data_IF_452474172167
#
_entry.id   IF_452474172167
#
_cell.length_a   1.000
_cell.length_b   1.000
_cell.length_c   1.000
_cell.angle_alpha   90.00
_cell.angle_beta   90.00
_cell.angle_gamma   90.00
#
_symmetry.space_group_name_H-M   'P 1'
#
loop_
_entity.id
_entity.type
_entity.pdbx_description
1 polymer ?
#
# COMPACT_ATOMS: atom_id res chain seq x y z
N UNK A 1 -16.23 12.24 15.83
CA UNK A 1 -15.15 11.47 15.61
C UNK A 1 -14.77 11.53 13.95
N UNK A 2 -13.80 12.65 13.98
CA UNK A 2 -13.05 12.58 12.62
C UNK A 2 -12.49 11.50 11.89
N UNK A 3 -13.15 11.08 10.89
CA UNK A 3 -12.14 10.08 10.25
C UNK A 3 -10.97 10.78 9.24
N UNK A 4 -10.06 10.95 9.66
CA UNK A 4 -9.03 11.64 8.86
C UNK A 4 -8.20 10.48 7.51
N UNK A 5 -8.90 10.66 6.10
CA UNK A 5 -8.94 9.98 4.96
C UNK A 5 -7.59 10.31 4.58
N UNK A 6 -7.02 8.90 5.18
CA UNK A 6 -4.92 8.99 4.45
C UNK A 6 -5.49 8.71 3.01
N UNK A 7 -4.18 9.36 2.45
CA UNK A 7 -4.19 8.91 0.83
C UNK A 7 -4.33 7.93 1.25
N UNK A 8 -3.42 7.15 1.67
CA UNK A 8 -3.46 5.31 1.49
C UNK A 8 -4.47 4.98 1.42
N UNK A 9 -5.68 5.25 1.89
CA UNK A 9 -7.15 4.25 1.37
C UNK A 9 -7.66 3.28 2.71
N UNK A 10 -6.36 3.30 3.62
CA UNK A 10 -6.69 2.62 4.99
C UNK A 10 -7.61 3.44 5.86
N UNK A 11 -8.06 2.19 6.43
CA UNK A 11 -9.03 2.89 7.22
C UNK A 11 -8.76 3.05 8.69
N UNK A 12 -6.79 2.28 8.98
CA UNK A 12 -6.38 2.15 10.21
C UNK A 12 -5.04 2.28 10.08
N UNK A 13 -4.66 3.50 9.55
CA UNK A 13 -2.75 3.61 9.22
C UNK A 13 -2.51 4.24 10.79
N UNK A 14 -1.11 4.65 10.58
CA UNK A 14 -0.63 5.13 10.98
C UNK A 14 -1.04 6.96 10.75
N UNK A 15 -1.01 7.77 12.03
CA UNK A 15 -1.54 9.09 12.18
C UNK A 15 -0.34 10.00 12.07
N UNK A 16 -0.12 10.10 10.65
CA UNK A 16 1.55 10.63 9.89
C UNK A 16 1.23 12.10 10.46
N UNK A 17 0.83 12.67 11.53
CA UNK A 17 0.80 14.34 11.69
C UNK A 17 1.97 14.71 12.01
N UNK A 18 2.24 15.39 10.71
CA UNK A 18 3.84 16.19 10.86
C UNK A 18 3.06 17.54 11.24
N UNK A 19 3.95 17.69 12.66
CA UNK A 19 3.99 18.94 13.03
C UNK A 19 4.01 20.16 12.09
N UNK A 20 3.84 21.58 12.23
CA UNK A 20 3.96 22.81 11.42
C UNK A 20 5.17 23.01 11.60
N UNK A 21 6.08 22.85 13.01
CA UNK A 21 7.05 23.72 13.55
C UNK A 21 8.34 22.88 13.19
N UNK A 22 8.13 21.97 12.31
CA UNK A 22 9.78 21.18 11.98
C UNK A 22 10.31 22.09 11.39
N UNK A 23 11.54 21.81 11.56
CA UNK A 23 13.13 22.61 10.96
C UNK A 23 13.30 21.48 9.01
N UNK A 24 13.74 21.73 8.48
CA UNK A 24 14.57 21.11 7.91
C UNK A 24 15.07 19.64 7.85
N UNK A 25 16.33 19.69 8.53
CA UNK A 25 16.57 18.74 9.17
C UNK A 25 15.72 18.09 10.12
N UNK A 26 14.59 18.24 10.76
CA UNK A 26 14.44 17.26 11.30
C UNK A 26 13.03 16.35 10.29
N UNK A 27 13.23 17.55 9.55
CA UNK A 27 12.08 16.94 8.24
C UNK A 27 13.06 15.57 7.30
N UNK A 28 14.05 15.92 7.44
CA UNK A 28 14.98 14.75 6.73
C UNK A 28 15.49 13.85 7.35
N UNK A 29 15.65 13.66 8.46
CA UNK A 29 15.57 12.92 9.41
C UNK A 29 14.49 11.62 8.95
N UNK A 30 13.42 12.67 9.07
CA UNK A 30 12.33 11.25 9.09
C UNK A 30 12.18 10.80 7.91
N UNK A 31 12.46 11.14 6.90
CA UNK A 31 12.39 11.09 5.02
C UNK A 31 13.76 9.58 5.61
N UNK A 32 14.65 10.07 5.88
CA UNK A 32 16.10 8.52 6.16
C UNK A 32 15.51 7.43 6.88
N UNK A 33 14.62 7.73 7.83
CA UNK A 33 14.40 6.93 9.01
C UNK A 33 13.23 5.68 8.32
N UNK A 34 12.00 6.77 7.10
CA UNK A 34 11.11 6.10 6.51
C UNK A 34 11.83 5.20 5.49
N UNK A 35 13.12 5.56 4.88
CA UNK A 35 13.68 5.06 3.91
C UNK A 35 14.64 3.46 4.21
N UNK A 36 14.64 3.85 5.35
CA UNK A 36 16.01 2.83 6.25
C UNK A 36 14.90 1.50 6.61
N UNK A 37 13.56 1.84 7.29
CA UNK A 37 12.49 0.97 7.35
C UNK A 37 11.97 0.12 5.90
N UNK A 38 11.80 1.32 4.94
CA UNK A 38 11.39 0.79 3.67
C UNK A 38 12.23 -0.37 3.16
N UNK A 39 13.61 0.16 3.68
CA UNK A 39 14.21 -1.04 2.96
C UNK A 39 14.62 -2.36 4.00
N UNK A 40 14.20 -2.21 5.08
CA UNK A 40 14.52 -3.63 5.90
C UNK A 40 13.23 -4.19 5.64
N UNK A 41 11.71 -3.63 5.49
CA UNK A 41 10.51 -4.30 5.05
C UNK A 41 10.82 -5.42 3.71
N UNK A 42 11.10 -4.93 2.67
CA UNK A 42 11.71 -4.80 1.45
C UNK A 42 12.55 -6.11 1.41
N UNK A 43 13.51 -6.15 2.49
CA UNK A 43 14.18 -7.06 2.64
C UNK A 43 14.08 -8.28 3.04
N UNK A 44 13.12 -8.10 4.09
CA UNK A 44 12.40 -9.48 4.96
C UNK A 44 10.96 -10.23 3.79
N UNK A 45 10.24 -8.87 3.50
CA UNK A 45 8.67 -9.54 3.02
C UNK A 45 8.80 -9.24 1.34
N UNK A 46 9.87 -9.18 0.88
CA UNK A 46 9.98 -8.38 -0.87
C UNK A 46 8.70 -9.56 -1.87
N UNK A 47 8.91 -10.95 -1.51
CA UNK A 47 8.58 -11.76 -1.67
C UNK A 47 6.65 -11.59 -1.89
N UNK A 48 6.69 -11.87 -0.36
CA UNK A 48 5.43 -12.05 0.34
C UNK A 48 4.45 -10.35 -0.35
N UNK A 49 5.31 -9.04 -0.39
CA UNK A 49 4.24 -7.89 -0.86
C UNK A 49 4.14 -8.16 -2.07
N UNK A 50 4.77 -8.73 -3.41
CA UNK A 50 4.78 -8.67 -4.56
C UNK A 50 3.57 -9.96 -4.50
N UNK A 51 3.38 -11.24 -4.32
CA UNK A 51 2.25 -12.03 -4.08
C UNK A 51 1.08 -11.25 -3.44
N UNK A 52 0.76 -10.55 -2.80
CA UNK A 52 -0.07 -9.46 -2.34
C UNK A 52 -0.74 -8.45 -3.49
N UNK A 53 0.37 -7.79 -3.48
CA UNK A 53 0.31 -6.65 -5.43
C UNK A 53 -0.39 -7.39 -6.16
N UNK A 54 0.34 -8.57 -6.59
CA UNK A 54 -0.23 -9.67 -7.87
C UNK A 54 -1.81 -9.65 -7.29
N UNK A 55 -1.93 -10.60 -6.46
CA UNK A 55 -3.60 -10.29 -5.86
C UNK A 55 -4.39 -9.40 -5.76
N UNK A 56 -3.87 -8.31 -5.32
CA UNK A 56 -4.96 -6.88 -5.51
C UNK A 56 -5.38 -6.06 -6.93
N UNK A 57 -3.86 -6.79 -7.65
CA UNK A 57 -4.15 -5.99 -9.18
C UNK A 57 -4.62 -7.28 -10.48
N UNK A 58 -5.13 -8.51 -9.84
CA UNK A 58 -5.38 -9.02 -10.35
C UNK A 58 -7.12 -8.95 -10.82
N UNK A 59 -7.29 -8.70 -11.99
CA UNK A 59 -8.73 -8.26 -12.32
C UNK A 59 -9.61 -9.45 -11.80
N UNK A 60 -10.78 -9.06 -11.60
CA UNK A 60 -12.11 -9.38 -10.45
C UNK A 60 -11.97 -11.03 -11.32
N UNK A 61 -11.87 -12.39 -11.56
CA UNK A 61 -11.87 -13.22 -12.01
C UNK A 61 -12.91 -13.32 -13.02
N UNK A 62 -13.55 -12.81 -14.09
CA UNK A 62 -14.54 -12.84 -14.70
C UNK A 62 -14.74 -13.95 -14.93
N UNK A 63 -16.18 -14.27 -13.82
CA UNK A 63 -17.05 -15.62 -13.81
C UNK A 63 -18.00 -16.08 -15.16
N UNK A 64 -17.77 -15.49 -16.32
CA UNK A 64 -18.45 -15.38 -17.45
C UNK A 64 -17.88 -15.95 -18.88
N UNK A 65 -16.68 -16.88 -19.01
CA UNK A 65 -16.62 -17.40 -20.04
C UNK A 65 -16.91 -19.25 -19.65
N UNK A 66 -17.92 -19.24 -19.41
CA UNK A 66 -18.99 -20.66 -19.54
C UNK A 66 -19.84 -20.93 -20.47
N UNK A 67 -19.82 -20.09 -21.70
CA UNK A 67 -20.85 -19.53 -22.55
C UNK A 67 -20.16 -20.10 -23.74
N UNK A 68 -19.44 -20.67 -24.09
CA UNK A 68 -19.00 -21.18 -25.60
C UNK A 68 -19.17 -22.70 -25.63
N UNK A 69 -19.84 -23.49 -24.79
CA UNK A 69 -20.69 -24.99 -25.54
C UNK A 69 -21.96 -24.94 -26.40
N UNK A 70 -22.17 -24.15 -27.02
CA UNK A 70 -23.35 -23.49 -27.98
C UNK A 70 -23.22 -23.19 -28.98
N UNK A 71 -22.91 -23.55 -30.10
CA UNK A 71 -22.72 -23.67 -31.11
C UNK A 71 -22.28 -25.33 -32.12
N UNK A 72 -23.87 -25.43 -32.42
CA UNK A 72 -24.10 -26.71 -33.48
C UNK A 72 -23.10 -26.95 -35.08
#
# INVERSE_FOLDING_TARGET
>A
MTRLHLPSGITCGLDFLIPDNWSADQALAVIELIDDLRERICLHYQFALHELLHEQRAPPVNAHLNDVDDLF
#
